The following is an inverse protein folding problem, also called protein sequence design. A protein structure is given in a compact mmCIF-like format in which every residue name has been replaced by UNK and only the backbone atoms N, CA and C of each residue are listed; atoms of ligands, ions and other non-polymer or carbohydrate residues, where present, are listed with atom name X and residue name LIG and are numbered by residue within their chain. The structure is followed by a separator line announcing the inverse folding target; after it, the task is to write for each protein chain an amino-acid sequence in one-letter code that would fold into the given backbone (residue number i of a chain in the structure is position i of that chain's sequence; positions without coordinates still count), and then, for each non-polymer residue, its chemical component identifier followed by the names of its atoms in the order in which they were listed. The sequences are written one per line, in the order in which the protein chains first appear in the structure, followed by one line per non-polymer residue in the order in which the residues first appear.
data_IF_313477651960
#
_entry.id   IF_313477651960
#
_cell.length_a   1.000
_cell.length_b   1.000
_cell.length_c   1.000
_cell.angle_alpha   90.00
_cell.angle_beta   90.00
_cell.angle_gamma   90.00
#
_symmetry.space_group_name_H-M   'P 1'
#
loop_
_entity.id
_entity.type
_entity.pdbx_description
1 polymer ?
#
# COMPACT_ATOMS: atom_id res chain seq x y z
N UNK A 1 33.80 11.28 5.44
CA UNK A 1 34.65 11.26 6.00
C UNK A 1 34.74 10.00 6.40
N UNK A 2 35.38 9.39 6.68
CA UNK A 2 35.62 7.89 7.46
C UNK A 2 35.77 8.26 8.97
N UNK A 3 34.70 7.36 9.78
CA UNK A 3 34.79 7.59 10.93
C UNK A 3 35.70 6.64 11.71
N UNK A 4 36.64 6.88 12.47
CA UNK A 4 37.28 6.30 13.44
C UNK A 4 36.89 5.87 14.90
N UNK A 5 37.04 4.50 14.89
CA UNK A 5 36.82 4.09 16.51
C UNK A 5 37.47 5.05 17.45
N UNK A 6 36.79 5.72 18.35
CA UNK A 6 37.46 6.77 19.55
C UNK A 6 37.09 8.16 19.09
N UNK A 7 36.51 8.22 17.96
CA UNK A 7 36.96 9.77 17.22
C UNK A 7 35.32 10.18 18.33
N UNK A 8 35.11 12.05 18.80
CA UNK A 8 33.85 12.28 19.12
C UNK A 8 33.20 13.09 17.70
N UNK A 9 32.12 13.10 17.74
CA UNK A 9 31.10 13.02 16.26
C UNK A 9 30.86 14.80 16.39
N UNK A 10 30.73 14.74 15.34
CA UNK A 10 30.88 15.95 14.48
C UNK A 10 29.60 16.94 14.41
N UNK A 11 29.43 18.09 14.66
CA UNK A 11 27.92 18.37 14.30
C UNK A 11 27.42 18.42 13.03
N UNK A 12 28.48 18.59 11.98
CA UNK A 12 28.75 18.59 10.45
C UNK A 12 28.02 16.64 10.67
N UNK A 13 28.37 15.82 10.92
CA UNK A 13 28.20 14.30 10.72
C UNK A 13 26.47 13.85 11.32
N UNK A 14 26.67 14.74 12.43
CA UNK A 14 25.30 14.71 12.88
C UNK A 14 24.41 14.90 12.28
N UNK A 15 24.33 16.22 12.06
CA UNK A 15 23.14 16.95 10.81
C UNK A 15 23.05 16.13 9.92
N UNK A 16 23.82 15.71 8.83
CA UNK A 16 23.83 14.64 8.03
C UNK A 16 23.29 13.46 8.21
N UNK A 17 23.04 12.98 9.70
CA UNK A 17 22.16 11.83 9.78
C UNK A 17 20.56 12.45 9.59
N UNK A 18 20.52 13.63 10.50
CA UNK A 18 19.13 14.14 10.76
C UNK A 18 18.75 14.37 9.73
N UNK A 19 19.70 15.07 8.07
CA UNK A 19 18.92 15.97 7.22
C UNK A 19 18.56 14.65 6.41
N UNK A 20 19.05 13.68 6.41
CA UNK A 20 18.75 11.97 6.09
C UNK A 20 17.26 11.41 6.42
N UNK A 21 17.35 11.48 7.45
CA UNK A 21 15.70 11.43 8.28
C UNK A 21 14.58 11.96 7.78
N UNK A 22 15.03 13.45 7.82
CA UNK A 22 14.58 14.42 7.38
C UNK A 22 13.61 14.23 6.13
N UNK A 23 14.57 14.15 5.01
CA UNK A 23 13.79 14.10 3.55
C UNK A 23 12.90 12.85 3.84
N UNK A 24 13.08 11.73 4.52
CA UNK A 24 11.85 10.57 4.25
C UNK A 24 10.60 10.97 5.28
N UNK A 25 11.53 11.46 6.08
CA UNK A 25 9.92 12.11 7.20
C UNK A 25 9.45 13.25 6.80
N UNK A 26 9.58 14.42 6.27
CA UNK A 26 8.88 15.46 6.25
C UNK A 26 8.52 15.94 4.75
N UNK A 27 9.66 16.32 4.10
CA UNK A 27 9.87 16.33 2.50
C UNK A 27 11.18 16.85 1.86
N UNK A 28 11.61 16.68 0.74
CA UNK A 28 13.13 17.07 0.03
C UNK A 28 12.68 18.56 0.48
N UNK A 29 14.00 19.00 0.59
CA UNK A 29 13.73 20.47 0.29
C UNK A 29 14.61 21.36 -0.71
N UNK A 30 14.35 22.16 -1.18
CA UNK A 30 15.14 23.27 -2.15
C UNK A 30 16.50 23.78 -1.64
N UNK A 31 16.72 24.36 -2.86
CA UNK A 31 18.57 24.99 -2.16
C UNK A 31 17.89 26.47 -1.69
N UNK A 32 17.07 26.39 -1.05
CA UNK A 32 16.67 27.71 0.27
C UNK A 32 16.27 26.51 1.70
N UNK A 33 16.06 25.62 1.93
CA UNK A 33 15.54 24.81 2.90
C UNK A 33 14.13 24.63 2.98
N UNK A 34 13.52 25.30 2.12
CA UNK A 34 12.17 24.97 2.38
C UNK A 34 11.31 23.72 1.39
N UNK A 35 10.56 23.06 1.83
CA UNK A 35 9.89 21.60 1.74
C UNK A 35 9.30 21.61 -0.16
N UNK A 36 10.09 20.94 -0.95
CA UNK A 36 9.70 20.94 -2.30
C UNK A 36 7.76 20.38 -2.60
N UNK A 37 7.54 21.50 -2.74
CA UNK A 37 5.89 20.96 -3.42
C UNK A 37 5.94 20.24 -4.83
N UNK A 38 5.72 19.21 -4.67
CA UNK A 38 5.40 18.39 -5.90
C UNK A 38 3.81 19.04 -6.76
N UNK A 39 3.73 19.39 -7.65
CA UNK A 39 3.05 19.36 -8.97
C UNK A 39 2.66 17.72 -9.53
N UNK A 40 1.41 17.28 -9.75
CA UNK A 40 1.53 16.06 -11.18
C UNK A 40 1.92 16.55 -11.89
N UNK A 41 2.93 15.54 -12.83
CA UNK A 41 3.42 15.64 -13.99
C UNK A 41 3.69 14.41 -14.03
N UNK A 42 3.14 13.63 -15.36
CA UNK A 42 3.11 12.17 -15.46
C UNK A 42 4.69 11.16 -15.92
N UNK A 43 5.71 12.50 -16.52
CA UNK A 43 6.64 12.09 -16.66
C UNK A 43 7.33 11.94 -15.66
N UNK A 44 7.55 12.79 -14.70
CA UNK A 44 8.12 12.92 -13.53
C UNK A 44 7.76 11.79 -12.46
N UNK A 45 6.27 12.01 -12.48
CA UNK A 45 5.89 10.63 -11.74
C UNK A 45 6.60 9.08 -11.61
N UNK A 46 6.69 8.97 -12.74
CA UNK A 46 7.79 7.83 -12.80
C UNK A 46 9.09 7.58 -12.92
N UNK A 47 9.45 9.30 -13.40
CA UNK A 47 10.94 8.81 -13.37
C UNK A 47 11.62 9.86 -11.59
N UNK A 48 11.27 10.60 -11.27
CA UNK A 48 11.95 11.14 -10.33
C UNK A 48 11.57 10.98 -9.09
N UNK A 49 12.55 10.16 -8.50
CA UNK A 49 12.76 9.04 -7.25
C UNK A 49 12.82 10.15 -6.21
N UNK A 50 13.03 11.32 -6.07
CA UNK A 50 12.77 12.29 -5.14
C UNK A 50 11.15 12.18 -4.49
N UNK A 51 10.26 12.69 -5.41
CA UNK A 51 8.92 12.07 -5.07
C UNK A 51 8.22 10.99 -4.57
N UNK A 52 9.08 10.22 -4.48
CA UNK A 52 9.23 8.94 -3.32
C UNK A 52 9.16 8.77 -1.98
N UNK A 53 10.24 9.98 -1.70
CA UNK A 53 10.49 10.47 -0.41
C UNK A 53 9.69 11.82 0.32
N UNK A 54 9.42 11.50 1.95
CA UNK A 54 8.81 12.31 2.44
C UNK A 54 7.42 11.96 2.68
N UNK A 55 6.77 11.73 4.30
CA UNK A 55 5.61 11.47 4.55
C UNK A 55 4.83 12.56 4.83
N UNK A 56 5.19 13.62 5.17
CA UNK A 56 4.40 15.05 4.84
C UNK A 56 4.40 15.40 6.63
N UNK A 57 5.21 15.10 7.44
CA UNK A 57 5.48 15.15 8.57
C UNK A 57 6.27 16.72 8.91
N UNK A 58 5.24 17.76 10.06
CA UNK A 58 5.92 18.54 10.41
C UNK A 58 7.41 18.74 10.22
N UNK A 59 8.08 19.60 10.07
CA UNK A 59 9.76 20.06 10.06
C UNK A 59 9.82 20.29 12.19
N UNK A 60 10.78 18.83 12.13
CA UNK A 60 11.53 19.18 13.37
C UNK A 60 12.71 19.75 13.20
N UNK A 61 13.13 20.38 14.27
CA UNK A 61 14.40 21.18 14.13
C UNK A 61 15.75 20.48 15.07
N UNK A 62 15.68 19.29 14.90
CA UNK A 62 16.85 18.68 15.51
C UNK A 62 18.61 18.95 15.19
N UNK A 63 18.71 19.85 14.16
CA UNK A 63 20.11 19.96 13.72
C UNK A 63 20.62 21.26 14.84
N UNK A 64 21.94 20.55 14.89
CA UNK A 64 22.52 21.57 15.77
C UNK A 64 23.55 22.51 14.81
N UNK A 65 23.32 23.89 15.38
CA UNK A 65 24.84 24.37 15.03
C UNK A 65 26.20 24.39 14.54
N UNK A 66 26.97 24.60 13.96
CA UNK A 66 28.28 24.14 13.35
C UNK A 66 29.60 24.53 14.91
N UNK A 67 30.14 23.33 14.71
CA UNK A 67 31.09 23.70 16.22
C UNK A 67 30.21 23.29 17.62
N UNK A 68 28.89 22.58 17.56
CA UNK A 68 28.03 22.24 18.66
C UNK A 68 29.08 21.08 18.95
N UNK A 69 29.02 20.75 20.12
CA UNK A 69 29.28 19.68 21.05
C UNK A 69 28.20 19.03 20.99
N UNK A 70 28.45 17.42 20.52
CA UNK A 70 26.88 16.67 20.61
C UNK A 70 26.83 15.62 21.71
N UNK A 71 26.49 16.17 22.76
CA UNK A 71 25.91 15.78 23.60
C UNK A 71 25.03 14.68 23.32
N UNK A 72 24.87 14.16 24.60
CA UNK A 72 23.82 12.25 24.48
C UNK A 72 22.73 12.97 24.25
N UNK A 73 21.94 14.08 24.46
CA UNK A 73 20.77 15.00 24.36
C UNK A 73 20.23 14.68 22.60
N UNK A 74 21.20 15.25 22.30
CA UNK A 74 20.96 15.35 20.53
C UNK A 74 20.49 14.16 19.85
N UNK A 75 21.63 12.97 20.35
CA UNK A 75 21.09 11.52 19.63
C UNK A 75 20.24 10.98 20.08
N UNK A 76 19.81 11.13 21.60
CA UNK A 76 18.53 10.41 22.16
C UNK A 76 17.42 11.25 21.50
N UNK A 77 17.47 12.53 21.08
CA UNK A 77 16.15 13.32 20.19
C UNK A 77 16.38 12.64 18.90
N UNK A 78 17.54 12.28 18.18
CA UNK A 78 17.21 12.21 16.93
C UNK A 78 16.99 10.14 16.88
N UNK A 79 17.20 9.52 17.83
CA UNK A 79 16.88 7.93 17.91
C UNK A 79 15.54 8.15 18.54
N UNK A 80 14.88 8.79 19.24
CA UNK A 80 13.29 8.47 19.53
C UNK A 80 12.66 8.88 18.63
N UNK A 81 12.95 10.19 17.37
CA UNK A 81 12.84 10.33 16.31
C UNK A 81 12.38 9.24 15.46
N UNK A 82 13.41 8.54 15.34
CA UNK A 82 14.02 7.46 14.38
C UNK A 82 12.61 5.85 14.86
N UNK A 83 12.85 5.86 15.99
CA UNK A 83 11.90 4.86 16.54
C UNK A 83 10.53 5.00 16.57
N UNK A 84 10.12 6.29 16.32
CA UNK A 84 8.78 6.68 16.27
C UNK A 84 8.13 6.63 14.47
N UNK A 85 8.99 6.57 14.27
CA UNK A 85 9.16 6.49 12.66
C UNK A 85 9.28 4.11 12.44
N UNK A 86 10.18 4.49 12.89
CA UNK A 86 10.07 2.50 13.10
C UNK A 86 9.32 1.61 13.46
N UNK A 87 8.42 2.10 14.61
CA UNK A 87 7.17 1.79 15.16
C UNK A 87 6.24 1.28 13.88
N UNK A 88 6.09 2.41 12.84
CA UNK A 88 5.09 2.42 12.30
C UNK A 88 5.36 1.20 10.99
N UNK A 89 6.50 0.63 10.30
CA UNK A 89 6.66 -0.52 10.38
C UNK A 89 6.77 -1.54 11.13
N UNK A 90 7.28 -2.16 12.17
CA UNK A 90 7.58 -2.76 12.49
C UNK A 90 7.66 -2.60 14.20
N UNK A 91 6.75 -3.39 14.97
CA UNK A 91 6.81 -3.40 16.45
C UNK A 91 7.69 -4.30 16.78
N UNK A 92 8.39 -4.82 16.33
CA UNK A 92 9.39 -5.47 16.75
C UNK A 92 10.71 -5.21 16.33
N UNK A 93 11.01 -3.74 15.64
CA UNK A 93 12.16 -3.41 14.88
C UNK A 93 12.61 -2.10 15.41
N UNK A 94 11.81 -2.14 16.91
CA UNK A 94 12.94 -0.89 17.98
C UNK A 94 14.43 -1.55 18.33
N UNK A 95 15.44 -1.16 17.09
CA UNK A 95 16.37 -1.80 17.05
C UNK A 95 16.98 -0.53 17.92
N UNK A 96 16.77 0.10 18.34
CA UNK A 96 17.57 1.31 19.24
C UNK A 96 17.53 1.30 20.41
N UNK A 97 17.60 -0.19 20.98
CA UNK A 97 17.62 -0.14 22.66
C UNK A 97 19.02 0.60 23.27
N UNK A 98 19.69 1.53 22.44
CA UNK A 98 20.90 2.21 23.28
C UNK A 98 20.50 3.54 23.15
N UNK A 99 19.93 4.02 23.91
CA UNK A 99 20.17 5.53 24.20
C UNK A 99 21.60 5.68 24.81
N UNK A 100 22.55 6.87 24.67
CA UNK A 100 23.46 6.42 25.32
C UNK A 100 23.06 7.06 26.53
N UNK A 101 23.89 7.08 27.67
CA UNK A 101 23.51 7.54 29.16
C UNK A 101 23.41 8.77 28.78
N UNK A 102 22.32 9.35 29.72
CA UNK A 102 22.02 10.45 29.93
C UNK A 102 23.18 11.45 30.20
N UNK A 103 23.56 12.47 30.37
CA UNK A 103 24.78 13.24 31.12
C UNK A 103 25.72 12.64 30.75
N UNK A 104 26.33 11.87 29.31
CA UNK A 104 27.33 12.10 29.14
C UNK A 104 27.73 13.34 28.10
N UNK A 105 28.82 13.82 28.52
CA UNK A 105 28.93 15.23 27.71
C UNK A 105 29.31 14.69 25.85
N UNK A 106 29.62 13.46 25.78
CA UNK A 106 30.64 13.52 24.24
C UNK A 106 29.91 12.47 23.85
N UNK A 107 29.40 12.35 22.70
CA UNK A 107 28.92 10.99 21.71
C UNK A 107 29.90 11.28 21.14
N UNK A 108 30.17 9.45 20.78
CA UNK A 108 31.04 8.54 20.02
C UNK A 108 30.61 8.78 18.55
N UNK A 109 31.60 9.01 17.50
CA UNK A 109 31.44 8.77 16.19
C UNK A 109 30.70 7.55 15.99
N UNK A 110 31.31 6.15 16.87
CA UNK A 110 30.47 4.76 16.66
C UNK A 110 29.30 5.05 17.16
N UNK A 111 29.00 5.62 18.36
CA UNK A 111 27.27 5.90 18.90
C UNK A 111 26.27 5.87 17.69
N UNK A 112 26.74 6.45 16.46
CA UNK A 112 25.40 6.90 15.52
C UNK A 112 25.34 5.87 14.31
N UNK A 113 26.32 4.59 14.46
CA UNK A 113 26.23 3.68 13.73
C UNK A 113 24.81 3.03 13.60
N UNK A 114 24.28 2.34 14.79
CA UNK A 114 23.20 2.04 14.73
C UNK A 114 22.05 3.02 14.10
N UNK A 115 21.99 4.56 14.28
CA UNK A 115 21.26 4.91 13.32
C UNK A 115 21.20 5.42 12.07
N UNK A 116 22.55 5.29 11.57
CA UNK A 116 23.10 5.21 10.52
C UNK A 116 22.68 4.11 9.78
N UNK A 117 22.36 2.88 9.93
CA UNK A 117 22.41 1.61 9.55
C UNK A 117 20.72 1.21 9.22
N UNK A 118 20.17 2.22 10.20
CA UNK A 118 18.24 1.91 9.84
C UNK A 118 18.29 3.12 8.55
N UNK A 119 18.81 4.28 8.50
CA UNK A 119 18.76 5.34 7.13
C UNK A 119 18.96 4.60 6.16
N UNK A 120 20.38 3.92 6.35
CA UNK A 120 20.54 3.11 5.34
C UNK A 120 19.71 1.70 4.58
N UNK A 121 18.89 1.47 5.35
CA UNK A 121 17.99 0.20 5.30
C UNK A 121 17.38 1.19 4.60
N UNK A 122 16.46 1.88 5.09
CA UNK A 122 14.80 2.98 4.21
C UNK A 122 16.08 3.51 2.78
N UNK A 123 17.07 4.17 2.54
CA UNK A 123 17.57 4.29 1.49
C UNK A 123 17.76 3.49 0.40
N UNK A 124 18.08 1.89 0.91
CA UNK A 124 19.17 0.81 0.03
C UNK A 124 17.63 -0.09 -0.28
N UNK A 125 16.34 0.19 0.39
CA UNK A 125 15.16 -0.54 -0.09
C UNK A 125 13.91 -0.14 0.21
N UNK A 126 12.96 -1.33 -0.50
CA UNK A 126 11.43 -0.69 -0.08
C UNK A 126 10.76 -0.92 1.08
N UNK A 127 11.45 -0.96 2.02
CA UNK A 127 11.07 -0.59 3.64
C UNK A 127 10.74 0.44 4.09
N UNK A 128 11.16 2.00 3.21
CA UNK A 128 10.44 3.22 3.33
C UNK A 128 8.92 3.13 2.76
N UNK A 129 8.31 2.21 1.96
CA UNK A 129 6.95 2.28 1.95
C UNK A 129 6.39 0.53 2.36
N UNK A 130 6.98 0.26 3.67
CA UNK A 130 6.07 -0.71 4.62
C UNK A 130 5.32 -0.26 5.46
N UNK A 131 4.32 -0.58 5.70
CA UNK A 131 3.34 -0.53 6.57
C UNK A 131 3.05 -1.28 7.87
N UNK A 132 3.84 -2.16 7.99
CA UNK A 132 4.61 -3.49 8.67
C UNK A 132 2.59 -4.14 8.37
N UNK A 133 2.36 -5.46 9.20
CA UNK A 133 1.07 -6.06 9.27
C UNK A 133 0.35 -5.52 10.22
N UNK A 134 0.22 -4.24 11.05
CA UNK A 134 -0.28 -3.72 11.99
C UNK A 134 -1.36 -2.32 11.25
N UNK A 135 -1.31 -2.16 9.84
CA UNK A 135 -1.80 -1.10 9.17
C UNK A 135 -2.95 -0.92 9.71
N UNK A 136 -3.90 0.33 9.78
CA UNK A 136 -5.28 0.43 9.93
C UNK A 136 -5.97 0.31 8.79
N UNK A 137 -6.99 -0.82 8.57
CA UNK A 137 -7.81 -0.70 7.78
C UNK A 137 -9.28 0.00 7.43
N UNK A 138 -9.08 0.43 6.69
CA UNK A 138 -10.40 1.08 6.67
C UNK A 138 -11.27 1.04 5.54
N UNK A 139 -12.03 0.28 5.50
CA UNK A 139 -13.58 -0.29 4.54
C UNK A 139 -14.22 1.21 4.27
N UNK A 140 -14.04 1.61 3.49
CA UNK A 140 -15.24 2.97 2.92
C UNK A 140 -16.72 2.85 1.68
N UNK A 141 -16.00 1.43 1.47
CA UNK A 141 -16.62 1.54 0.13
C UNK A 141 -17.69 0.48 -0.22
N UNK A 142 -18.47 -0.40 0.00
CA UNK A 142 -18.70 -1.70 -0.63
C UNK A 142 -20.09 -0.85 -1.70
N UNK A 143 -19.88 -2.04 -2.96
CA UNK A 143 -20.71 -1.43 -4.16
C UNK A 143 -21.04 -2.93 -5.09
N UNK A 144 -22.49 -3.42 -4.90
CA UNK A 144 -23.13 -4.69 -5.30
C UNK A 144 -23.40 -3.99 -6.95
N UNK A 145 -23.30 -5.20 -7.59
CA UNK A 145 -23.62 -5.29 -8.78
C UNK A 145 -25.21 -5.29 -9.39
N UNK A 146 -26.06 -5.69 -8.21
CA UNK A 146 -27.66 -5.38 -7.79
C UNK A 146 -28.14 -6.96 -8.53
N UNK A 147 -27.56 -7.70 -8.66
CA UNK A 147 -27.81 -9.00 -9.71
C UNK A 147 -27.89 -9.19 -10.96
N UNK A 148 -27.27 -7.87 -11.33
CA UNK A 148 -27.22 -7.60 -13.15
C UNK A 148 -26.30 -8.71 -13.71
N UNK A 149 -26.87 -9.48 -14.33
CA UNK A 149 -26.58 -10.37 -15.07
C UNK A 149 -25.67 -9.72 -16.27
N UNK A 150 -24.33 -11.26 -16.20
CA UNK A 150 -23.52 -10.81 -17.76
C UNK A 150 -22.89 -11.73 -18.15
N UNK A 151 -22.21 -11.98 -19.13
CA UNK A 151 -21.68 -13.41 -20.18
C UNK A 151 -22.70 -13.45 -21.15
N UNK A 152 -22.54 -14.61 -22.12
CA UNK A 152 -23.44 -15.10 -23.14
C UNK A 152 -24.42 -16.13 -22.25
N UNK A 153 -25.41 -15.70 -23.27
CA UNK A 153 -26.59 -16.56 -23.50
C UNK A 153 -26.34 -17.68 -24.61
N UNK A 154 -25.05 -17.50 -25.40
CA UNK A 154 -24.72 -18.45 -26.82
C UNK A 154 -23.71 -19.01 -27.03
N UNK A 155 -23.64 -20.59 -26.71
CA UNK A 155 -22.60 -21.63 -27.28
C UNK A 155 -22.22 -21.40 -27.95
N UNK A 156 -22.49 -20.68 -29.45
CA UNK A 156 -21.88 -20.50 -30.73
C UNK A 156 -21.09 -19.93 -31.07
N UNK A 157 -20.20 -18.44 -30.24
CA UNK A 157 -19.59 -17.36 -30.02
C UNK A 157 -18.24 -17.39 -29.69
N UNK A 158 -16.86 -18.47 -29.76
CA UNK A 158 -15.86 -18.15 -28.88
C UNK A 158 -14.93 -17.52 -29.62
N UNK A 159 -15.83 -15.64 -29.21
CA UNK A 159 -14.93 -14.79 -29.33
C UNK A 159 -16.03 -13.52 -29.06
N UNK A 160 -16.42 -13.44 -27.76
CA UNK A 160 -17.69 -12.52 -27.01
C UNK A 160 -17.93 -13.05 -25.50
N UNK A 161 -16.23 -12.53 -25.18
CA UNK A 161 -16.42 -13.47 -23.46
C UNK A 161 -17.12 -12.08 -22.92
N UNK A 162 -18.32 -11.73 -22.21
CA UNK A 162 -18.98 -11.06 -21.95
C UNK A 162 -18.28 -10.53 -20.96
N UNK A 163 -18.29 -9.40 -20.43
CA UNK A 163 -17.29 -8.48 -19.43
C UNK A 163 -18.35 -8.05 -18.29
N UNK A 164 -18.25 -7.52 -16.80
CA UNK A 164 -19.12 -6.63 -16.17
C UNK A 164 -17.33 -6.09 -15.35
N UNK A 165 -18.23 -4.85 -15.69
CA UNK A 165 -17.05 -3.46 -15.61
C UNK A 165 -17.67 -2.48 -14.24
N UNK A 166 -16.81 -2.31 -12.97
CA UNK A 166 -16.99 -0.54 -12.31
C UNK A 166 -16.15 -0.18 -11.80
N UNK A 167 -15.84 1.42 -11.77
CA UNK A 167 -14.96 2.14 -11.53
C UNK A 167 -15.14 2.96 -10.19
N UNK A 168 -14.21 2.86 -9.67
CA UNK A 168 -14.18 3.32 -8.37
C UNK A 168 -13.14 4.56 -8.23
N UNK A 169 -13.39 6.02 -8.02
CA UNK A 169 -12.35 6.83 -7.80
C UNK A 169 -11.97 7.42 -6.33
N UNK A 170 -10.70 7.55 -5.89
CA UNK A 170 -10.08 8.19 -5.11
C UNK A 170 -9.56 9.17 -5.59
N UNK A 171 -10.06 10.45 -4.48
CA UNK A 171 -9.68 11.69 -4.59
C UNK A 171 -8.84 12.46 -3.26
N UNK A 172 -7.72 12.93 -3.70
CA UNK A 172 -6.55 13.76 -2.62
C UNK A 172 -7.10 14.90 -3.11
N UNK A 173 -7.12 15.43 -2.11
CA UNK A 173 -7.05 17.49 -2.36
C UNK A 173 -6.04 17.83 -3.04
N UNK A 174 -4.71 17.36 -3.28
CA UNK A 174 -3.43 17.66 -4.47
C UNK A 174 -2.41 16.50 -4.60
N UNK A 175 -1.66 16.23 -5.17
CA UNK A 175 -0.29 15.22 -5.44
C UNK A 175 0.53 14.84 -4.65
N UNK A 176 0.20 15.83 -3.78
CA UNK A 176 1.14 15.56 -2.27
C UNK A 176 0.97 14.79 -1.29
N UNK A 177 -0.63 15.02 -1.20
CA UNK A 177 -1.34 14.41 0.02
C UNK A 177 -1.54 12.89 -0.45
N UNK A 178 -1.40 12.58 -1.78
CA UNK A 178 -1.41 11.09 -2.38
C UNK A 178 -0.39 10.92 -2.17
N UNK A 179 0.85 11.44 -2.68
CA UNK A 179 2.52 10.86 -2.52
C UNK A 179 2.71 10.67 -0.91
N UNK A 180 2.09 11.81 -0.24
CA UNK A 180 2.24 11.33 1.40
C UNK A 180 1.67 10.02 1.59
N UNK A 181 0.18 9.48 1.36
CA UNK A 181 -0.23 8.79 1.56
C UNK A 181 0.66 7.58 1.57
N UNK A 182 1.29 7.34 -0.31
CA UNK A 182 1.67 6.58 -0.36
C UNK A 182 2.75 5.78 -0.03
N UNK A 183 3.61 7.02 0.17
CA UNK A 183 5.00 7.24 0.80
C UNK A 183 5.03 6.94 1.94
N UNK A 184 3.91 6.89 3.01
CA UNK A 184 4.10 6.82 4.25
C UNK A 184 3.51 4.90 4.28
N UNK A 185 2.92 4.31 3.32
CA UNK A 185 2.75 3.33 2.90
C UNK A 185 1.46 3.21 2.76
N UNK A 186 0.67 3.89 2.63
CA UNK A 186 -0.71 3.76 2.72
C UNK A 186 -1.08 2.96 1.30
N UNK A 187 -2.27 2.23 1.23
CA UNK A 187 -2.55 1.19 0.05
C UNK A 187 -3.66 1.60 -0.28
N UNK A 188 -4.30 1.14 -1.63
CA UNK A 188 -5.83 0.99 -1.61
C UNK A 188 -6.42 -0.59 -1.84
N UNK A 189 -7.30 -0.76 -1.18
CA UNK A 189 -7.85 -2.09 -0.77
C UNK A 189 -8.57 -2.62 -1.76
N UNK A 190 -8.81 -3.20 -2.68
CA UNK A 190 -9.82 -4.31 -3.33
C UNK A 190 -10.62 -5.62 -3.01
N UNK A 191 -11.48 -5.60 -2.81
CA UNK A 191 -11.68 -6.84 -1.96
C UNK A 191 -13.13 -7.42 -3.30
N UNK A 192 -13.32 -8.55 -3.24
CA UNK A 192 -14.50 -8.97 -3.96
C UNK A 192 -15.18 -10.31 -3.60
N UNK A 193 -16.26 -10.23 -3.18
CA UNK A 193 -17.43 -11.15 -3.00
C UNK A 193 -18.16 -11.40 -3.90
N UNK A 194 -19.22 -12.87 -4.18
CA UNK A 194 -19.84 -13.08 -5.19
C UNK A 194 -20.71 -13.80 -4.14
N UNK A 195 -22.20 -13.35 -4.28
CA UNK A 195 -23.05 -14.26 -3.27
C UNK A 195 -24.47 -14.74 -3.56
N UNK A 196 -24.82 -15.30 -3.95
CA UNK A 196 -26.80 -16.08 -4.80
C UNK A 196 -25.86 -15.98 -6.01
N UNK A 197 -27.42 -16.53 -6.83
CA UNK A 197 -27.39 -16.60 -7.94
C UNK A 197 -27.67 -18.01 -8.36
N UNK A 198 -27.87 -18.49 -9.38
CA UNK A 198 -28.32 -19.66 -9.94
C UNK A 198 -27.01 -20.35 -10.78
N UNK A 199 -26.43 -19.34 -11.64
CA UNK A 199 -24.99 -19.61 -12.87
C UNK A 199 -23.66 -18.58 -12.08
N UNK A 200 -22.79 -19.37 -12.45
CA UNK A 200 -21.48 -18.59 -11.78
C UNK A 200 -21.20 -18.15 -10.45
N UNK A 201 -22.12 -18.23 -9.65
CA UNK A 201 -21.56 -17.95 -8.33
C UNK A 201 -20.51 -19.01 -7.57
N UNK A 202 -20.34 -19.90 -7.16
CA UNK A 202 -19.34 -20.89 -6.91
C UNK A 202 -18.21 -20.83 -7.42
N UNK A 203 -18.59 -20.09 -9.11
CA UNK A 203 -16.80 -20.27 -9.68
C UNK A 203 -16.37 -18.73 -9.22
N UNK A 204 -17.23 -17.75 -8.85
CA UNK A 204 -16.56 -16.23 -9.29
C UNK A 204 -16.00 -16.07 -7.53
N UNK A 205 -17.04 -17.07 -6.21
CA UNK A 205 -16.99 -16.96 -4.92
C UNK A 205 -15.50 -17.70 -4.92
N UNK A 206 -15.14 -18.91 -5.33
CA UNK A 206 -13.93 -19.73 -5.43
C UNK A 206 -12.67 -18.58 -5.54
N UNK A 207 -12.84 -18.15 -6.71
CA UNK A 207 -11.55 -16.91 -7.68
C UNK A 207 -11.36 -16.08 -6.69
N UNK A 208 -12.41 -15.30 -6.46
CA UNK A 208 -12.25 -14.34 -5.11
C UNK A 208 -11.55 -14.73 -3.68
N UNK A 209 -12.43 -15.89 -3.60
CA UNK A 209 -11.60 -16.29 -2.35
C UNK A 209 -9.72 -16.77 -2.28
N UNK A 210 -9.57 -17.25 -3.58
CA UNK A 210 -8.33 -17.28 -3.81
C UNK A 210 -7.53 -16.11 -4.15
N UNK A 211 -7.91 -14.85 -4.69
CA UNK A 211 -6.88 -13.60 -4.78
C UNK A 211 -7.23 -13.05 -3.07
N UNK A 212 -8.22 -13.45 -2.52
CA UNK A 212 -7.86 -12.50 -0.78
C UNK A 212 -8.52 -10.86 -1.31
N UNK A 213 -7.94 -10.43 -1.04
CA UNK A 213 -8.07 -9.15 -0.74
C UNK A 213 -6.16 -8.09 -2.07
N UNK A 214 -6.86 -7.65 -2.83
CA UNK A 214 -5.52 -6.68 -3.80
C UNK A 214 -5.51 -6.01 -2.91
N UNK A 215 -4.20 -5.50 -2.70
CA UNK A 215 -3.46 -4.21 -2.14
C UNK A 215 -2.52 -3.83 -3.40
N UNK A 216 -3.16 -1.88 -3.61
CA UNK A 216 -2.57 -1.33 -4.31
C UNK A 216 -1.85 -0.49 -3.80
N UNK A 217 -0.02 -0.57 -3.87
CA UNK A 217 1.07 -0.01 -3.02
C UNK A 217 1.62 1.04 -3.72
N UNK A 218 2.56 1.64 -3.10
CA UNK A 218 3.34 3.08 -3.62
C UNK A 218 4.39 2.15 -4.75
N UNK A 219 5.10 0.82 -4.16
CA UNK A 219 6.29 0.31 -5.54
C UNK A 219 5.43 -1.55 -5.85
N UNK A 220 4.12 -1.72 -4.84
CA UNK A 220 3.98 -2.97 -5.87
C UNK A 220 2.12 -3.09 -5.83
N UNK A 221 2.21 -3.82 -6.25
CA UNK A 221 0.42 -4.52 -6.00
C UNK A 221 0.71 -5.60 -6.24
N UNK A 222 0.01 -6.40 -4.77
CA UNK A 222 0.01 -7.59 -3.88
C UNK A 222 -1.34 -8.06 -3.40
N UNK A 223 -1.50 -9.37 -3.13
CA UNK A 223 -2.36 -10.22 -2.68
C UNK A 223 -2.47 -10.99 -1.69
N UNK A 224 -3.66 -11.17 -0.78
CA UNK A 224 -3.70 -11.87 0.36
C UNK A 224 -3.82 -13.37 -0.17
N UNK A 225 -4.25 -13.79 -1.02
CA UNK A 225 -4.81 -14.75 -1.22
C UNK A 225 -3.73 -15.54 -2.48
N UNK A 226 -3.46 -16.92 -3.06
CA UNK A 226 -2.47 -17.47 -3.43
C UNK A 226 -2.35 -17.41 -5.43
N UNK A 227 -3.71 -16.85 -5.82
CA UNK A 227 -4.24 -16.28 -7.14
C UNK A 227 -4.05 -15.23 -7.35
N UNK A 228 -3.21 -14.87 -8.94
CA UNK A 228 -3.32 -13.67 -9.03
C UNK A 228 -1.75 -12.75 -9.03
N UNK A 229 -1.32 -11.82 -9.83
CA UNK A 229 -0.22 -11.22 -10.02
C UNK A 229 -0.75 -9.74 -10.52
N UNK A 230 0.20 -8.89 -8.99
CA UNK A 230 0.43 -8.00 -9.70
C UNK A 230 1.43 -7.24 -10.43
N UNK A 231 1.25 -6.42 -11.43
CA UNK A 231 1.80 -6.02 -12.52
C UNK A 231 2.51 -4.34 -12.19
N UNK A 232 2.03 -3.35 -11.37
CA UNK A 232 2.21 -2.25 -11.77
C UNK A 232 1.88 -1.57 -10.01
N UNK A 233 2.30 -0.61 -9.92
CA UNK A 233 2.07 0.16 -8.59
C UNK A 233 2.25 1.69 -8.82
N UNK A 234 1.50 2.55 -7.92
CA UNK A 234 0.88 3.71 -8.16
C UNK A 234 2.15 4.90 -8.54
N UNK A 235 3.56 4.73 -8.66
CA UNK A 235 4.38 5.32 -8.78
C UNK A 235 4.70 4.69 -10.87
N UNK A 236 4.06 3.91 -11.14
CA UNK A 236 4.14 3.25 -12.55
C UNK A 236 3.04 3.56 -13.42
N UNK A 237 1.73 4.32 -13.06
CA UNK A 237 0.97 4.94 -13.00
C UNK A 237 1.23 5.73 -13.71
N UNK A 238 -0.05 5.96 -15.54
CA UNK A 238 -0.14 7.29 -16.18
C UNK A 238 -1.62 7.36 -16.00
N UNK A 239 -1.48 8.60 -17.62
CA UNK A 239 -2.90 8.97 -17.57
C UNK A 239 -4.22 8.37 -18.28
N UNK A 240 -3.41 6.71 -18.74
CA UNK A 240 -4.72 5.78 -18.92
C UNK A 240 -4.41 4.68 -18.65
N UNK A 241 -5.68 3.83 -18.43
CA UNK A 241 -5.99 2.96 -18.08
C UNK A 241 -4.43 1.36 -18.20
N UNK A 242 -4.41 1.15 -17.00
CA UNK A 242 -2.81 0.38 -17.15
C UNK A 242 -3.38 -0.84 -16.15
N UNK A 243 -3.31 -2.18 -16.93
CA UNK A 243 -3.61 -3.01 -15.85
C UNK A 243 -2.31 -3.23 -14.66
N UNK A 244 -2.94 -3.10 -13.68
CA UNK A 244 -2.04 -3.29 -12.02
C UNK A 244 -2.19 -4.72 -11.68
N UNK A 245 -3.42 -5.44 -11.95
CA UNK A 245 -3.61 -6.50 -11.29
C UNK A 245 -4.47 -7.70 -12.01
N UNK A 246 -3.92 -9.15 -12.56
CA UNK A 246 -4.55 -9.73 -13.06
C UNK A 246 -4.61 -11.03 -12.36
N UNK A 247 -6.00 -11.81 -12.24
CA UNK A 247 -6.11 -13.11 -11.89
C UNK A 247 -6.72 -13.69 -12.93
N UNK A 248 -6.33 -15.48 -13.24
CA UNK A 248 -7.16 -16.17 -14.07
C UNK A 248 -7.81 -17.02 -13.25
N UNK A 249 -9.18 -17.43 -13.59
CA UNK A 249 -9.57 -18.85 -13.52
C UNK A 249 -8.73 -20.25 -13.87
N UNK A 250 -9.25 -21.07 -12.62
CA UNK A 250 -8.22 -22.24 -12.67
C UNK A 250 -8.64 -23.33 -13.84
N UNK A 251 -7.73 -23.78 -14.62
CA UNK A 251 -8.12 -25.37 -15.26
C UNK A 251 -7.96 -26.41 -14.05
N UNK A 252 -8.87 -26.90 -14.18
CA UNK A 252 -9.42 -27.89 -13.27
C UNK A 252 -8.26 -29.32 -13.41
N UNK A 253 -7.54 -29.04 -14.09
CA UNK A 253 -6.50 -30.49 -14.42
C UNK A 253 -5.52 -30.79 -13.03
N UNK A 254 -5.13 -29.70 -12.56
CA UNK A 254 -4.20 -30.07 -10.96
C UNK A 254 -5.40 -30.31 -10.17
N UNK A 255 -6.91 -29.99 -9.96
CA UNK A 255 -7.81 -30.03 -8.88
C UNK A 255 -8.33 -31.87 -8.56
N UNK A 256 -7.73 -32.62 -9.48
CA UNK A 256 -7.96 -34.11 -9.19
C UNK A 256 -9.59 -33.99 -9.23
N UNK A 257 -10.08 -35.17 -9.34
CA UNK A 257 -11.88 -35.65 -10.01
C UNK A 257 -12.77 -35.11 -8.49
N UNK A 258 -12.36 -34.03 -7.63
CA UNK A 258 -12.87 -33.62 -7.08
C UNK A 258 -13.84 -32.06 -7.44
N UNK A 259 -13.31 -31.37 -8.29
CA UNK A 259 -13.76 -29.96 -8.69
C UNK A 259 -15.36 -29.75 -9.45
N UNK A 260 -15.96 -30.70 -9.55
CA UNK A 260 -16.64 -30.89 -10.51
C UNK A 260 -17.92 -32.46 -10.24
N UNK A 261 -18.29 -32.69 -9.36
CA UNK A 261 -19.53 -33.74 -8.74
C UNK A 261 -20.95 -32.27 -8.88
N UNK A 262 -20.96 -32.25 -9.64
CA UNK A 262 -22.99 -32.39 -9.84
C UNK A 262 -23.80 -33.53 -9.52
N UNK A 263 -24.53 -33.53 -8.79
CA UNK A 263 -25.52 -34.47 -8.67
C UNK A 263 -26.78 -34.11 -9.59
N UNK A 264 -26.83 -34.46 -10.87
CA UNK A 264 -28.00 -34.63 -11.66
C UNK A 264 -28.49 -36.25 -11.25
N UNK A 265 -29.75 -36.09 -10.49
CA UNK A 265 -30.43 -37.12 -10.51
C UNK A 265 -30.34 -38.75 -10.00
N UNK A 266 -29.16 -38.36 -8.99
CA UNK A 266 -28.45 -39.91 -8.36
C UNK A 266 -27.69 -40.74 -8.95
N UNK A 267 -27.38 -40.26 -10.42
CA UNK A 267 -26.19 -40.88 -11.08
C UNK A 267 -24.55 -39.90 -10.83
N UNK A 268 -23.30 -40.33 -10.78
CA UNK A 268 -21.96 -39.74 -10.86
C UNK A 268 -21.65 -40.12 -11.92
N UNK A 269 -21.93 -39.04 -12.64
CA UNK A 269 -21.29 -38.78 -14.01
C UNK A 269 -19.42 -38.39 -13.73
N UNK A 270 -18.65 -39.13 -14.48
CA UNK A 270 -17.37 -38.71 -14.35
C UNK A 270 -16.98 -38.66 -16.11
N UNK A 271 -17.23 -36.93 -16.60
CA UNK A 271 -17.10 -36.51 -17.76
C UNK A 271 -15.82 -36.45 -17.60
N UNK A 272 -14.99 -36.48 -19.43
CA UNK A 272 -13.86 -36.39 -18.94
C UNK A 272 -13.31 -35.17 -19.17
N UNK A 273 -12.46 -34.24 -18.59
CA UNK A 273 -11.74 -32.96 -17.77
C UNK A 273 -11.98 -31.80 -19.05
N UNK A 274 -13.08 -31.69 -19.55
CA UNK A 274 -13.32 -29.61 -19.62
C UNK A 274 -12.62 -29.09 -19.20
N UNK A 275 -11.33 -28.03 -19.05
CA UNK A 275 -11.35 -27.21 -18.41
C UNK A 275 -12.36 -25.65 -17.75
N UNK A 276 -12.73 -26.68 -16.99
CA UNK A 276 -14.10 -25.41 -16.71
C UNK A 276 -13.53 -24.53 -16.08
N UNK A 277 -13.73 -23.08 -16.25
CA UNK A 277 -13.24 -21.89 -15.48
C UNK A 277 -11.92 -21.36 -16.22
N UNK A 278 -11.19 -22.25 -16.63
CA UNK A 278 -9.70 -21.64 -17.59
C UNK A 278 -9.95 -19.98 -18.21
N UNK A 279 -11.23 -19.68 -18.74
CA UNK A 279 -11.26 -18.91 -19.60
C UNK A 279 -11.89 -17.89 -18.43
N UNK A 280 -12.47 -17.51 -17.27
CA UNK A 280 -12.72 -16.51 -16.71
C UNK A 280 -11.52 -15.53 -15.58
N UNK A 281 -11.59 -14.32 -15.44
CA UNK A 281 -10.42 -13.18 -15.41
C UNK A 281 -11.09 -11.92 -14.68
N UNK A 282 -10.06 -12.04 -13.11
CA UNK A 282 -10.27 -10.99 -12.57
C UNK A 282 -8.79 -9.38 -13.14
N UNK A 283 -9.90 -8.87 -13.89
CA UNK A 283 -8.40 -7.51 -14.23
C UNK A 283 -8.73 -6.29 -13.66
N UNK A 284 -8.34 -5.48 -12.93
CA UNK A 284 -7.51 -4.69 -12.47
C UNK A 284 -7.21 -3.61 -13.08
N UNK A 285 -7.37 -2.81 -13.61
CA UNK A 285 -6.76 -1.02 -13.82
C UNK A 285 -6.66 -0.27 -13.27
N UNK A 286 -5.61 0.85 -13.78
CA UNK A 286 -5.64 1.98 -13.04
C UNK A 286 -4.91 2.75 -13.67
N UNK A 287 -6.00 4.13 -13.56
CA UNK A 287 -5.31 5.66 -14.33
C UNK A 287 -5.21 6.69 -13.41
N UNK A 288 -3.83 7.38 -12.90
CA UNK A 288 -4.30 8.59 -12.53
C UNK A 288 -4.47 10.13 -13.28
N UNK A 289 -4.21 11.22 -12.05
CA UNK A 289 -4.49 12.32 -12.86
C UNK A 289 -5.33 13.32 -12.34
N UNK A 290 -5.72 14.51 -12.77
CA UNK A 290 -5.88 15.42 -12.32
C UNK A 290 -7.10 15.89 -12.48
N UNK A 291 -8.55 16.27 -11.84
CA UNK A 291 -10.05 16.25 -11.44
C UNK A 291 -9.83 17.69 -11.49
N UNK A 292 -10.13 19.11 -11.79
CA UNK A 292 -9.83 20.05 -11.59
C UNK A 292 -8.53 20.51 -10.78
N UNK A 293 -8.64 21.07 -9.74
CA UNK A 293 -6.99 20.73 -8.44
C UNK A 293 -6.82 19.46 -7.92
N UNK A 294 -7.95 18.67 -7.79
CA UNK A 294 -7.66 17.46 -7.06
C UNK A 294 -6.85 16.53 -8.18
N UNK A 295 -5.89 15.94 -7.08
CA UNK A 295 -5.28 14.51 -7.56
C UNK A 295 -6.10 12.97 -7.40
N UNK A 296 -6.39 12.75 -8.82
CA UNK A 296 -7.66 11.53 -8.96
C UNK A 296 -6.62 10.06 -9.05
N UNK A 297 -7.28 9.07 -8.83
CA UNK A 297 -6.51 7.63 -9.09
C UNK A 297 -8.03 6.97 -8.81
N UNK A 298 -7.89 6.64 -10.44
CA UNK A 298 -9.16 5.77 -11.10
C UNK A 298 -8.76 4.29 -10.72
N UNK A 299 -9.66 2.76 -10.09
CA UNK A 299 -9.77 1.72 -10.49
C UNK A 299 -10.68 1.19 -11.11
N UNK A 300 -10.57 0.68 -12.46
CA UNK A 300 -11.51 0.05 -12.95
C UNK A 300 -11.47 -1.72 -12.57
N UNK A 301 -12.31 -2.26 -12.05
CA UNK A 301 -12.45 -3.72 -11.90
C UNK A 301 -13.01 -4.27 -12.96
N UNK A 302 -12.99 -5.19 -14.40
CA UNK A 302 -12.75 -5.76 -14.86
C UNK A 302 -13.39 -7.45 -14.23
N UNK A 303 -14.69 -7.94 -14.48
CA UNK A 303 -14.84 -9.40 -14.57
C UNK A 303 -14.62 -10.29 -15.68
N UNK A 304 -14.17 -10.73 -16.17
CA UNK A 304 -14.50 -11.17 -17.59
C UNK A 304 -14.66 -12.65 -17.87
N UNK A 305 -16.12 -13.31 -17.93
CA UNK A 305 -16.58 -14.53 -18.36
C UNK A 305 -15.60 -15.20 -19.37
N UNK A 306 -15.83 -16.72 -19.05
CA UNK A 306 -15.51 -17.56 -20.10
C UNK A 306 -16.40 -17.47 -21.47
N UNK A 307 -15.54 -18.13 -22.28
CA UNK A 307 -16.37 -18.72 -23.06
C UNK A 307 -17.19 -19.11 -23.90
N UNK A 308 -16.74 -20.35 -23.28
CA UNK A 308 -17.52 -21.58 -23.14
C UNK A 308 -18.88 -21.80 -22.17
N UNK A 309 -19.19 -20.82 -21.40
CA UNK A 309 -20.02 -20.92 -20.54
C UNK A 309 -21.32 -20.50 -21.57
N UNK A 310 -22.24 -21.39 -21.15
CA UNK A 310 -23.76 -21.58 -21.89
C UNK A 310 -25.00 -20.44 -21.24
N UNK A 311 -24.58 -20.43 -19.99
CA UNK A 311 -25.25 -19.17 -19.26
C UNK A 311 -25.14 -17.93 -18.64
N UNK A 312 -25.95 -16.76 -18.81
CA UNK A 312 -25.32 -15.71 -18.05
C UNK A 312 -25.02 -15.73 -16.44
N UNK A 313 -23.82 -15.28 -15.79
CA UNK A 313 -24.01 -15.31 -14.77
C UNK A 313 -24.82 -14.73 -14.05
N UNK A 314 -25.71 -15.09 -12.84
CA UNK A 314 -26.03 -14.08 -12.37
C UNK A 314 -26.24 -13.82 -10.76
N UNK A 315 -24.74 -14.24 -10.42
CA UNK A 315 -24.14 -14.15 -9.20
C UNK A 315 -24.57 -12.46 -8.41
N UNK A 316 -24.69 -12.09 -7.55
CA UNK A 316 -24.80 -11.14 -6.32
C UNK A 316 -22.79 -10.33 -6.38
N UNK A 317 -22.10 -10.02 -7.18
CA UNK A 317 -20.92 -9.39 -7.35
C UNK A 317 -21.28 -7.78 -6.46
N UNK A 318 -20.37 -8.25 -5.03
CA UNK A 318 -19.82 -7.07 -4.07
C UNK A 318 -18.44 -6.48 -4.62
N UNK A 319 -18.03 -5.66 -4.87
CA UNK A 319 -16.65 -4.51 -4.90
C UNK A 319 -16.84 -3.82 -3.55
N UNK A 320 -15.94 -4.58 -2.52
CA UNK A 320 -15.29 -3.93 -1.15
C UNK A 320 -14.18 -3.19 -1.32
N UNK A 321 -14.11 -1.57 -1.24
CA UNK A 321 -13.27 -0.57 -1.62
C UNK A 321 -12.77 0.15 -0.51
N UNK A 322 -11.56 0.41 0.06
CA UNK A 322 -11.22 1.38 1.40
C UNK A 322 -10.04 1.87 0.96
N UNK A 323 -9.00 1.85 1.53
CA UNK A 323 -7.42 2.09 1.89
C UNK A 323 -6.89 1.64 3.59
N UNK A 324 -5.68 0.65 3.32
CA UNK A 324 -5.30 0.68 5.13
C UNK A 324 -4.06 2.63 4.57
N UNK A 325 -4.00 2.11 6.44
CA UNK A 325 -3.01 3.89 6.51
C UNK A 325 -2.18 3.03 7.50
N UNK A 326 -0.90 4.11 7.23
CA UNK A 326 0.06 3.71 8.87
C UNK A 326 -0.76 3.90 10.42
N UNK A 327 -0.45 3.18 10.92
CA UNK A 327 -1.11 3.71 12.42
C UNK A 327 -0.34 4.72 13.03
N UNK A 328 -1.48 5.67 13.69
CA UNK A 328 -0.40 6.48 14.56
C UNK A 328 0.72 5.57 15.43
N UNK A 329 1.64 6.21 16.37
CA UNK A 329 2.29 6.38 17.27
C UNK A 329 1.95 5.59 18.14
N UNK A 330 2.30 4.70 18.83
CA UNK A 330 1.37 4.10 20.44
C UNK A 330 0.57 5.03 21.00
N UNK A 331 -0.23 4.57 21.43
CA UNK A 331 -1.28 5.75 22.43
C UNK A 331 -0.67 5.98 23.72
N UNK A 332 -1.18 7.15 24.30
CA UNK A 332 -0.07 7.55 25.45
C UNK A 332 -0.37 6.38 26.74
N UNK A 333 -1.05 5.68 26.70
CA UNK A 333 -0.80 4.20 28.00
C UNK A 333 -0.10 3.52 27.97
N UNK A 334 0.73 3.05 27.03
CA UNK A 334 1.90 2.40 26.03
C UNK A 334 3.01 3.11 26.27
N UNK A 335 2.89 4.51 25.50
CA UNK A 335 4.11 5.34 25.87
C UNK A 335 4.29 5.96 27.31
N UNK A 336 3.19 5.41 28.33
CA UNK A 336 3.46 5.58 29.36
C UNK A 336 4.35 4.41 29.99
N UNK A 337 4.65 3.42 29.39
CA UNK A 337 4.69 1.99 30.06
C UNK A 337 6.55 1.98 29.24
N UNK A 338 6.93 1.30 30.11
CA UNK A 338 8.41 1.14 30.12
C UNK A 338 9.08 0.49 28.67
N UNK A 339 7.39 0.26 27.95
CA UNK A 339 8.52 -0.12 26.60
C UNK A 339 8.22 1.32 25.52
N UNK A 340 7.40 2.25 26.22
CA UNK A 340 7.49 4.01 25.61
C UNK A 340 8.71 5.02 26.05
N UNK A 341 9.10 4.13 26.74
CA UNK A 341 10.85 5.04 27.11
C UNK A 341 11.49 5.15 26.02
N UNK A 342 12.01 4.36 24.80
CA UNK A 342 12.20 4.69 23.57
C UNK A 342 11.72 5.77 22.87
N UNK A 343 10.88 5.87 23.30
CA UNK A 343 10.18 7.48 21.69
C UNK A 343 10.29 8.86 22.76
N UNK A 344 11.28 8.44 24.29
CA UNK A 344 11.12 9.64 24.93
C UNK A 344 12.21 10.24 25.17
N UNK A 345 12.25 11.87 25.35
CA UNK A 345 13.57 12.45 25.69
C UNK A 345 13.23 13.11 26.77
N UNK A 346 13.91 13.97 27.88
CA UNK A 346 13.61 14.32 29.11
C UNK A 346 11.87 14.62 29.47
N UNK A 347 11.15 13.70 28.99
CA UNK A 347 9.81 13.29 29.48
C UNK A 347 8.81 13.40 28.32
N UNK A 348 9.39 14.08 27.13
CA UNK A 348 8.58 14.68 26.03
C UNK A 348 9.19 13.19 25.46
N UNK A 349 7.69 12.83 24.80
CA UNK A 349 7.17 11.88 24.15
C UNK A 349 7.44 12.53 22.30
N UNK A 350 7.64 11.69 21.79
CA UNK A 350 7.81 11.57 19.94
C UNK A 350 7.00 10.72 19.53
N UNK A 351 6.05 11.56 18.66
CA UNK A 351 5.28 10.55 17.87
C UNK A 351 5.21 10.75 16.76
N UNK A 352 5.06 9.76 15.77
CA UNK A 352 4.47 9.69 14.36
C UNK A 352 2.89 9.61 14.23
N UNK A 353 2.27 11.23 13.22
CA UNK A 353 1.24 11.66 13.10
C UNK A 353 0.51 10.77 11.86
N UNK A 354 -0.28 9.48 11.68
CA UNK A 354 -1.05 9.20 11.57
C UNK A 354 -1.70 10.47 10.30
N UNK A 355 -1.83 10.25 9.33
CA UNK A 355 -1.97 11.37 8.18
C UNK A 355 -3.58 11.36 7.81
N UNK A 356 -4.59 10.41 8.70
CA UNK A 356 -5.46 10.11 8.32
C UNK A 356 -6.80 11.57 7.90
N UNK A 357 -6.46 12.96 7.80
CA UNK A 357 -7.07 13.80 7.66
C UNK A 357 -6.56 14.28 5.78
N UNK A 358 -5.73 12.94 5.35
CA UNK A 358 -4.95 13.18 3.89
C UNK A 358 -5.24 11.84 3.16
N UNK A 359 -6.23 11.17 3.11
CA UNK A 359 -6.87 10.07 3.08
C UNK A 359 -7.38 10.28 1.67
N UNK A 360 -7.91 9.65 0.43
CA UNK A 360 -9.11 9.88 -0.42
C UNK A 360 -10.28 9.56 0.03
N UNK A 361 -10.97 10.52 -0.64
CA UNK A 361 -12.49 10.05 -0.59
C UNK A 361 -12.50 9.33 -2.00
N UNK A 362 -13.96 8.48 -1.57
CA UNK A 362 -13.49 7.28 -2.52
C UNK A 362 -15.49 7.41 -3.19
N UNK A 363 -15.59 7.34 -4.32
CA UNK A 363 -16.93 6.98 -4.66
C UNK A 363 -16.82 6.37 -5.92
N UNK A 364 -18.41 5.10 -6.39
CA UNK A 364 -18.57 5.06 -7.89
C UNK A 364 -18.77 5.78 -8.71
N UNK A 365 -17.79 6.00 -9.42
CA UNK A 365 -17.85 6.86 -10.89
C UNK A 365 -18.16 5.85 -11.53
N UNK A 366 -18.63 4.82 -12.31
CA UNK A 366 -19.16 3.83 -12.77
C UNK A 366 -19.67 2.21 -12.05
N UNK A 367 -20.94 2.41 -12.28
CA UNK A 367 -21.41 1.41 -11.09
C UNK A 367 -21.40 0.39 -12.22
N UNK A 368 -21.43 -1.05 -11.83
CA UNK A 368 -21.21 -2.69 -12.65
C UNK A 368 -22.05 -2.20 -13.60
N UNK A 369 -21.43 -2.48 -14.70
CA UNK A 369 -22.01 -2.37 -16.18
C UNK A 369 -21.72 -3.51 -17.10
N UNK A 370 -22.47 -4.20 -17.74
CA UNK A 370 -21.95 -5.98 -18.77
C UNK A 370 -21.99 -5.18 -20.10
N UNK A 371 -21.03 -5.49 -20.47
CA UNK A 371 -20.67 -5.10 -21.89
C UNK A 371 -20.41 -6.64 -22.94
N UNK A 372 -20.44 -6.69 -23.61
CA UNK A 372 -20.98 -7.89 -24.53
C UNK A 372 -19.62 -8.51 -25.47
#
# INVERSE_FOLDING_TARGET
MPRTVGDTITAVSFNTVVDRWNVLWQDPKDGNGDPIAYTYDVSLHKSETLRRLGWGQPLNNITVTANTLIEAKHYNLLAAHINSGEYHREDSSMTINNYVTQNVDVVLASDMNPLEAVMTSYENTDAKFDLGATGELIETHAHSNGGVAWGTDDAASADTRGTLTTIQKYTWTDYNDARHFFNSGGQIIIDLEAIGGSFGYNEWDYIFDQIDTIYVGAKQTTKGGANGTGIKSFYEFDNNYQQIFNAQGFDTGDLGAYAGQYTYSGVYVSGEGYAQYGGREVTVYAKIGMDGTNFCLWLKTELTEDADDVAKVDANITLNTGYRVAQDAPDTGWLGSSNGSVHKVDGTAYIFQSRIAKVPTIITEQNWTPNP
#
